data_IF_375429629183
#
_entry.id   IF_375429629183
#
_cell.length_a   1.000
_cell.length_b   1.000
_cell.length_c   1.000
_cell.angle_alpha   90.00
_cell.angle_beta   90.00
_cell.angle_gamma   90.00
#
_symmetry.space_group_name_H-M   'P 1'
#
loop_
_entity.id
_entity.type
_entity.pdbx_description
1 polymer ?
#
# COMPACT_ATOMS: atom_id res chain seq x y z
N UNK A 1 15.08 15.36 -14.20
CA UNK A 1 15.47 15.29 -12.39
C UNK A 1 13.97 15.07 -11.64
N UNK A 2 14.00 13.95 -10.98
CA UNK A 2 13.31 13.58 -10.37
C UNK A 2 13.60 14.32 -9.03
N UNK A 3 11.75 14.74 -8.53
CA UNK A 3 12.03 15.65 -7.34
C UNK A 3 10.93 14.55 -6.14
N UNK A 4 10.53 13.53 -6.18
CA UNK A 4 9.77 12.71 -5.39
C UNK A 4 10.15 11.41 -5.91
N UNK A 5 9.78 10.55 -5.19
CA UNK A 5 10.25 8.73 -4.99
C UNK A 5 9.46 8.35 -4.58
N UNK A 6 8.48 7.67 -5.21
CA UNK A 6 6.82 6.55 -4.00
C UNK A 6 7.76 5.18 -4.38
N UNK A 7 7.03 4.91 -3.16
CA UNK A 7 7.33 3.61 -2.74
C UNK A 7 6.27 2.72 -2.99
N UNK A 8 6.14 1.42 -3.50
CA UNK A 8 4.85 0.69 -3.06
C UNK A 8 5.62 -0.12 -1.86
N UNK A 9 4.77 -1.09 -0.78
CA UNK A 9 5.26 -1.42 0.16
C UNK A 9 4.84 -3.10 -0.19
N UNK A 10 4.07 -3.95 -0.65
CA UNK A 10 3.73 -5.34 -0.44
C UNK A 10 4.96 -5.84 -1.65
N UNK A 11 5.50 -6.92 -1.37
CA UNK A 11 6.40 -7.02 -2.75
C UNK A 11 7.66 -6.21 -3.52
N UNK A 12 7.89 -4.89 -2.85
CA UNK A 12 8.38 -3.98 -3.39
C UNK A 12 9.22 -3.86 -2.08
N UNK A 13 9.30 -2.65 -1.54
CA UNK A 13 9.85 -2.65 0.00
C UNK A 13 9.86 -3.66 0.83
N UNK A 14 9.25 -4.02 0.92
CA UNK A 14 8.96 -5.26 2.16
C UNK A 14 8.67 -6.67 1.20
N UNK A 15 9.36 -7.24 1.14
CA UNK A 15 9.33 -8.46 0.55
C UNK A 15 8.74 -9.72 1.06
N UNK A 16 7.51 -10.17 -0.06
CA UNK A 16 6.59 -11.14 0.12
C UNK A 16 5.65 -11.56 -0.74
N UNK A 17 5.33 -13.09 -0.38
CA UNK A 17 4.22 -13.23 -1.84
C UNK A 17 2.96 -12.41 -1.18
N UNK A 18 2.06 -12.45 -2.12
CA UNK A 18 0.68 -11.96 -1.63
C UNK A 18 -0.27 -12.27 -0.81
N UNK A 19 -0.36 -14.39 -1.78
CA UNK A 19 -1.02 -15.00 -1.53
C UNK A 19 -0.82 -15.25 -0.07
N UNK A 20 0.56 -15.87 0.25
CA UNK A 20 0.69 -15.97 1.61
C UNK A 20 0.57 -14.80 2.69
N UNK A 21 0.31 -13.27 2.31
CA UNK A 21 0.05 -12.34 3.05
C UNK A 21 -1.50 -12.53 3.14
N UNK A 22 -2.03 -12.32 2.08
CA UNK A 22 -3.54 -12.58 2.62
C UNK A 22 -3.89 -13.26 3.01
N UNK A 23 -3.84 -15.38 3.08
CA UNK A 23 -3.95 -16.07 3.58
C UNK A 23 -3.59 -16.10 4.83
N UNK A 24 -2.58 -15.56 5.89
CA UNK A 24 -2.25 -15.64 6.55
C UNK A 24 -2.72 -14.00 7.86
N UNK A 25 -3.28 -12.90 6.72
CA UNK A 25 -4.33 -11.95 6.97
C UNK A 25 -5.13 -12.28 7.50
N UNK A 26 -5.74 -13.00 7.05
CA UNK A 26 -7.81 -13.22 6.92
C UNK A 26 -7.15 -14.26 8.41
N UNK A 27 -6.37 -15.43 8.17
CA UNK A 27 -6.37 -16.49 9.55
C UNK A 27 -6.37 -15.14 11.14
N UNK A 28 -5.08 -14.48 10.95
CA UNK A 28 -5.37 -13.94 12.28
C UNK A 28 -6.44 -13.05 12.80
N UNK A 29 -6.22 -12.30 11.65
CA UNK A 29 -7.99 -11.25 11.46
C UNK A 29 -9.33 -11.86 12.18
N UNK A 30 -9.47 -13.28 11.15
CA UNK A 30 -10.63 -13.78 11.73
C UNK A 30 -10.37 -14.40 13.23
N UNK A 31 -9.45 -14.65 13.92
CA UNK A 31 -9.16 -15.18 15.24
C UNK A 31 -9.59 -13.96 16.17
N UNK A 32 -9.23 -12.59 15.75
CA UNK A 32 -9.45 -11.51 16.73
C UNK A 32 -11.21 -11.38 16.42
N UNK A 33 -11.62 -11.31 15.48
CA UNK A 33 -13.35 -11.28 15.22
C UNK A 33 -14.25 -12.10 15.76
N UNK A 34 -14.11 -13.40 15.78
CA UNK A 34 -14.43 -14.70 16.72
C UNK A 34 -14.88 -14.26 18.07
N UNK A 35 -13.77 -14.07 18.61
CA UNK A 35 -14.41 -12.95 19.91
C UNK A 35 -14.67 -12.02 19.92
N UNK A 36 -15.29 -11.67 18.44
CA UNK A 36 -16.23 -10.18 19.15
C UNK A 36 -17.70 -10.73 18.27
N UNK A 37 -17.84 -11.98 18.37
CA UNK A 37 -18.92 -12.97 17.95
C UNK A 37 -19.09 -12.81 16.45
N UNK A 38 -18.26 -13.06 15.15
CA UNK A 38 -18.47 -12.88 13.81
C UNK A 38 -17.35 -13.90 13.10
N UNK A 39 -18.02 -15.08 12.99
CA UNK A 39 -17.26 -15.60 12.44
C UNK A 39 -16.95 -15.46 10.72
N UNK A 40 -16.00 -16.59 10.23
CA UNK A 40 -14.90 -16.22 8.92
C UNK A 40 -15.90 -15.87 7.90
N UNK A 41 -17.00 -16.86 7.99
CA UNK A 41 -18.09 -17.17 6.89
C UNK A 41 -18.38 -15.99 6.79
N UNK A 42 -19.03 -14.79 7.42
CA UNK A 42 -19.59 -13.43 7.53
C UNK A 42 -18.69 -11.97 7.47
N UNK A 43 -17.40 -12.27 8.05
CA UNK A 43 -15.96 -11.79 8.14
C UNK A 43 -15.80 -11.30 6.90
N UNK A 44 -15.06 -12.73 5.83
CA UNK A 44 -14.36 -12.39 4.62
C UNK A 44 -15.15 -11.72 3.75
N UNK A 45 -16.59 -12.22 3.78
CA UNK A 45 -17.07 -11.58 2.54
C UNK A 45 -17.75 -10.48 2.70
N UNK A 46 -17.81 -9.99 4.15
CA UNK A 46 -18.25 -8.22 4.18
C UNK A 46 -16.66 -7.49 3.93
N UNK A 47 -15.55 -7.75 4.17
CA UNK A 47 -14.14 -7.64 4.02
C UNK A 47 -14.25 -7.28 2.37
N UNK A 48 -13.97 -8.14 1.86
CA UNK A 48 -13.95 -7.75 0.37
C UNK A 48 -15.20 -7.04 -0.42
N UNK A 49 -16.26 -6.74 0.24
CA UNK A 49 -17.22 -5.94 0.06
C UNK A 49 -17.05 -4.71 0.45
N UNK A 50 -16.15 -4.94 1.51
CA UNK A 50 -16.02 -3.21 1.69
C UNK A 50 -14.81 -2.82 1.01
N UNK A 51 -13.94 -3.72 0.98
CA UNK A 51 -12.64 -3.32 -0.04
C UNK A 51 -13.09 -2.88 -1.42
N UNK A 52 -13.65 -4.00 -1.88
CA UNK A 52 -14.65 -3.41 -3.46
C UNK A 52 -15.08 -2.16 -3.30
N UNK A 53 -15.36 -1.40 -2.26
CA UNK A 53 -16.36 -0.06 -2.49
C UNK A 53 -14.85 0.54 -2.21
N UNK A 54 -14.03 0.61 -1.34
CA UNK A 54 -12.67 1.39 -1.90
C UNK A 54 -11.79 1.33 -3.32
N UNK A 55 -12.21 0.51 -3.59
CA UNK A 55 -11.30 0.42 -5.39
C UNK A 55 -12.44 1.24 -6.09
N UNK A 56 -13.73 0.95 -6.01
CA UNK A 56 -14.70 2.31 -6.73
C UNK A 56 -14.81 3.99 -6.36
N UNK A 57 -13.99 3.94 -5.24
CA UNK A 57 -14.43 5.17 -4.37
C UNK A 57 -14.16 6.47 -5.52
N UNK A 58 -15.23 7.24 -5.58
CA UNK A 58 -14.89 8.56 -6.25
C UNK A 58 -14.23 9.82 -5.92
N UNK A 59 -13.97 9.14 -4.86
CA UNK A 59 -12.99 10.53 -4.34
C UNK A 59 -14.03 11.86 -3.49
N UNK A 60 -15.14 11.13 -3.23
CA UNK A 60 -15.92 12.12 -2.36
C UNK A 60 -15.93 11.81 -1.04
N UNK A 61 -14.99 10.71 -0.27
CA UNK A 61 -15.54 10.37 0.71
C UNK A 61 -14.00 9.78 1.06
N UNK A 62 -13.76 9.24 2.37
CA UNK A 62 -12.75 8.90 2.94
C UNK A 62 -12.51 7.60 2.28
N UNK A 63 -11.34 6.34 1.85
CA UNK A 63 -11.70 4.98 1.87
C UNK A 63 -12.30 4.17 2.92
N UNK A 64 -11.84 4.71 4.63
CA UNK A 64 -12.30 4.54 5.47
C UNK A 64 -13.88 4.75 5.80
N UNK A 65 -14.51 6.07 5.57
CA UNK A 65 -15.67 5.93 5.60
C UNK A 65 -16.74 4.73 4.11
N UNK A 66 -16.28 4.89 3.13
CA UNK A 66 -16.54 4.28 2.49
C UNK A 66 -16.63 2.49 2.80
N UNK A 67 -15.36 2.06 3.15
CA UNK A 67 -15.00 0.66 3.61
C UNK A 67 -16.01 0.76 4.64
N UNK A 68 -16.23 1.17 6.12
CA UNK A 68 -17.04 0.70 6.95
C UNK A 68 -18.60 0.91 6.65
N UNK A 69 -19.14 1.97 5.64
CA UNK A 69 -20.45 2.05 5.11
C UNK A 69 -21.15 0.57 4.69
N UNK A 70 -19.84 -0.17 3.78
CA UNK A 70 -20.21 -1.11 2.79
C UNK A 70 -19.84 -2.32 4.08
N UNK A 71 -18.90 -2.53 4.75
CA UNK A 71 -18.64 -3.45 5.66
C UNK A 71 -20.00 -3.79 6.94
N UNK A 72 -20.48 -2.51 6.99
CA UNK A 72 -21.68 -2.70 8.26
C UNK A 72 -22.98 -3.00 7.42
N UNK A 73 -23.11 -2.68 6.39
CA UNK A 73 -24.56 -3.20 5.34
C UNK A 73 -24.23 -4.65 5.04
N UNK A 74 -23.24 -5.61 5.21
CA UNK A 74 -23.29 -6.77 5.50
C UNK A 74 -23.36 -7.26 7.10
N UNK A 75 -22.58 -6.69 7.51
CA UNK A 75 -23.12 -7.50 9.29
C UNK A 75 -23.49 -6.81 10.30
N UNK A 76 -24.40 -6.29 10.02
CA UNK A 76 -24.46 -4.66 10.79
C UNK A 76 -24.16 -4.41 12.00
N UNK A 77 -24.35 -3.79 13.06
CA UNK A 77 -23.18 -3.27 14.31
C UNK A 77 -23.08 -1.84 14.38
N UNK A 78 -21.69 -1.60 15.03
CA UNK A 78 -21.53 -0.05 15.13
C UNK A 78 -20.30 -0.16 14.29
N UNK A 79 -20.10 0.64 13.69
CA UNK A 79 -18.91 1.23 12.70
C UNK A 79 -17.41 1.70 13.15
N UNK A 80 -17.99 2.40 14.53
CA UNK A 80 -16.82 3.36 15.53
C UNK A 80 -16.33 2.41 16.03
N UNK A 81 -17.29 1.27 17.00
CA UNK A 81 -16.84 0.15 17.53
C UNK A 81 -15.56 -0.79 17.10
N UNK A 82 -16.12 -1.49 15.68
CA UNK A 82 -15.59 -2.25 15.12
C UNK A 82 -13.89 -1.61 14.27
N UNK A 83 -13.97 -0.16 14.02
CA UNK A 83 -13.18 0.12 14.21
C UNK A 83 -11.60 0.44 14.67
N UNK A 84 -12.31 0.85 15.98
CA UNK A 84 -11.33 0.38 17.22
C UNK A 84 -10.52 -1.05 17.31
N UNK A 85 -11.43 -1.87 17.22
CA UNK A 85 -10.98 -2.97 17.90
C UNK A 85 -10.16 -3.65 16.15
N UNK A 86 -10.38 -3.43 15.44
CA UNK A 86 -9.70 -3.25 13.94
C UNK A 86 -7.94 -2.84 14.40
N UNK A 87 -7.79 -1.29 14.25
CA UNK A 87 -6.57 -0.32 15.08
C UNK A 87 -6.35 -1.43 15.53
N UNK A 88 -6.24 -2.05 17.20
CA UNK A 88 -6.15 -2.93 18.48
C UNK A 88 -5.03 -4.17 17.58
N UNK A 89 -6.04 -4.64 16.86
CA UNK A 89 -5.83 -5.67 15.69
C UNK A 89 -4.37 -5.52 15.06
N UNK A 90 -4.54 -4.58 14.75
CA UNK A 90 -3.26 -3.67 13.09
C UNK A 90 -1.90 -3.40 14.40
N UNK A 91 -2.05 -2.75 15.61
CA UNK A 91 -1.15 -2.55 16.26
C UNK A 91 -0.72 -3.49 17.42
N UNK A 92 -1.83 -4.83 17.59
CA UNK A 92 -1.07 -5.92 18.28
C UNK A 92 -0.92 -7.33 17.32
N UNK A 93 -2.37 -8.08 17.23
CA UNK A 93 -1.98 -9.27 16.66
C UNK A 93 -1.35 -9.36 15.34
N UNK A 94 -1.68 -8.49 14.54
CA UNK A 94 -1.44 -8.05 13.30
C UNK A 94 0.33 -8.51 12.83
N UNK A 95 1.08 -7.65 13.74
CA UNK A 95 2.04 -8.84 13.98
C UNK A 95 2.55 -10.06 14.03
N UNK A 96 2.13 -10.88 14.02
CA UNK A 96 2.12 -12.36 13.64
C UNK A 96 1.97 -12.75 11.96
N UNK A 97 1.77 -11.68 11.63
CA UNK A 97 1.64 -11.52 9.91
C UNK A 97 2.83 -11.63 9.22
N UNK A 98 3.79 -10.61 10.00
CA UNK A 98 5.34 -10.86 9.74
C UNK A 98 6.13 -12.15 9.38
N UNK A 99 5.92 -13.09 9.79
CA UNK A 99 6.03 -14.11 9.66
C UNK A 99 6.55 -14.80 8.27
N UNK A 100 5.63 -14.14 7.25
CA UNK A 100 5.53 -14.42 6.09
C UNK A 100 6.62 -13.04 4.84
N UNK A 101 6.59 -12.31 5.58
CA UNK A 101 7.22 -11.63 5.08
C UNK A 101 8.91 -11.75 5.17
N UNK A 102 9.78 -11.53 4.69
CA UNK A 102 11.18 -12.05 4.10
C UNK A 102 11.85 -10.74 4.34
N UNK A 103 13.45 -10.96 4.72
CA UNK A 103 14.14 -9.46 5.52
C UNK A 103 14.49 -9.06 3.98
N UNK A 104 14.04 -7.64 3.49
CA UNK A 104 14.49 -6.58 2.90
C UNK A 104 15.91 -5.69 3.04
N UNK A 105 17.22 -6.34 3.02
CA UNK A 105 18.48 -5.44 3.68
C UNK A 105 18.55 -4.47 2.94
N UNK A 106 18.03 -3.90 1.41
CA UNK A 106 18.16 -2.73 0.81
C UNK A 106 17.37 -1.67 1.25
N UNK A 107 16.47 -1.93 1.36
CA UNK A 107 14.87 -1.20 1.86
C UNK A 107 15.46 0.05 2.80
N UNK A 108 16.06 -0.18 3.90
CA UNK A 108 16.15 1.30 4.37
C UNK A 108 17.39 2.30 3.38
N UNK A 109 18.05 1.25 2.88
CA UNK A 109 18.91 2.07 1.70
C UNK A 109 18.41 2.91 0.75
N UNK A 110 17.85 2.13 0.26
CA UNK A 110 16.57 2.65 -1.44
C UNK A 110 15.92 4.10 -0.51
N UNK A 111 15.19 4.16 0.89
CA UNK A 111 14.88 4.87 1.39
C UNK A 111 15.55 6.06 1.21
N UNK A 112 16.74 6.12 2.24
CA UNK A 112 18.02 7.08 2.40
C UNK A 112 18.70 7.52 1.16
N UNK A 113 18.10 6.66 0.32
CA UNK A 113 19.14 7.47 -1.13
C UNK A 113 17.75 8.26 -1.99
N UNK A 114 16.77 7.65 -1.62
CA UNK A 114 15.34 8.19 -2.29
C UNK A 114 15.27 9.91 -1.65
N UNK A 115 15.94 9.83 -0.74
CA UNK A 115 16.08 11.34 0.12
C UNK A 115 17.10 12.27 0.00
N UNK A 116 18.22 11.80 -0.74
CA UNK A 116 19.29 12.35 -1.21
C UNK A 116 18.87 13.80 -2.76
N UNK A 117 19.09 14.79 -2.25
CA UNK A 117 19.46 15.71 -3.12
C UNK A 117 17.78 16.61 -2.32
N UNK A 118 17.11 16.49 -1.88
CA UNK A 118 16.04 17.16 -1.12
C UNK A 118 14.83 16.63 -1.79
N UNK A 119 15.00 15.55 -2.16
CA UNK A 119 13.57 14.47 -2.80
C UNK A 119 12.60 14.65 -1.83
N UNK A 120 11.18 14.35 -1.97
CA UNK A 120 10.13 13.67 -1.24
C UNK A 120 10.52 12.24 -1.31
N UNK A 121 9.98 11.41 -0.15
CA UNK A 121 9.88 10.20 -0.28
C UNK A 121 8.37 9.76 0.26
N UNK A 122 7.98 8.88 -0.49
CA UNK A 122 6.33 8.58 -0.48
C UNK A 122 6.25 7.11 -0.04
N UNK A 123 5.61 6.93 0.69
CA UNK A 123 4.67 5.52 0.57
C UNK A 123 4.12 5.41 0.23
N UNK A 124 3.24 4.81 -1.22
CA UNK A 124 2.47 5.29 -2.25
C UNK A 124 1.78 3.20 -1.85
N UNK A 125 1.49 2.81 -1.20
CA UNK A 125 0.96 2.12 -0.77
C UNK A 125 -0.72 1.90 -1.32
N UNK A 126 -1.38 0.94 -1.79
CA UNK A 126 -2.75 0.40 -1.72
C UNK A 126 -3.64 1.19 -0.43
N UNK A 127 -4.63 2.26 -0.84
CA UNK A 127 -4.87 2.99 0.55
C UNK A 127 -5.85 1.65 1.08
N UNK A 128 -5.75 0.60 1.32
CA UNK A 128 -6.65 -0.25 1.69
C UNK A 128 -6.71 -0.84 3.08
N UNK A 129 -5.74 0.03 3.88
CA UNK A 129 -5.40 -0.56 4.77
C UNK A 129 -5.93 0.59 6.07
N UNK A 130 -5.80 1.02 7.35
CA UNK A 130 -5.63 2.06 8.29
C UNK A 130 -4.29 2.44 8.14
N UNK A 131 -3.94 3.57 8.51
CA UNK A 131 -2.66 3.88 8.91
C UNK A 131 -1.80 3.16 10.11
N UNK A 132 -2.56 2.53 11.30
CA UNK A 132 -1.94 1.42 12.06
C UNK A 132 -1.24 0.14 11.58
N UNK A 133 -1.92 -0.12 10.51
CA UNK A 133 -1.84 -1.22 9.62
C UNK A 133 -0.25 -0.45 8.62
N UNK A 134 -0.37 0.08 8.07
CA UNK A 134 0.89 0.39 7.39
C UNK A 134 1.83 1.10 8.27
N UNK A 135 1.61 1.64 8.86
CA UNK A 135 2.89 1.86 10.23
C UNK A 135 3.32 0.33 11.19
N UNK A 136 2.86 -0.58 11.55
CA UNK A 136 3.00 -1.84 11.39
C UNK A 136 3.72 -2.25 10.55
N UNK A 137 3.57 -2.88 9.05
CA UNK A 137 4.10 -3.45 8.27
C UNK A 137 5.67 -2.00 7.82
N UNK A 138 5.54 -0.88 7.61
CA UNK A 138 6.78 -0.41 7.60
C UNK A 138 7.65 -0.65 8.79
N UNK A 139 7.13 -0.72 10.47
CA UNK A 139 7.95 -1.12 11.41
C UNK A 139 8.77 -2.44 10.88
N UNK A 140 8.12 -3.43 10.31
CA UNK A 140 8.99 -4.72 9.93
C UNK A 140 10.32 -4.57 8.87
N UNK A 141 10.32 -3.88 8.47
CA UNK A 141 11.78 -3.17 7.81
C UNK A 141 12.56 -2.20 9.09
N UNK A 142 12.17 -1.90 9.78
CA UNK A 142 12.87 -1.20 10.70
C UNK A 142 12.96 -0.02 10.28
N UNK A 143 12.04 0.80 9.15
CA UNK A 143 11.56 2.19 8.92
C UNK A 143 10.92 2.68 9.96
N UNK A 144 10.39 4.07 9.80
CA UNK A 144 9.04 4.61 10.80
C UNK A 144 8.56 5.63 10.15
N UNK A 145 7.71 6.31 10.18
CA UNK A 145 6.37 7.29 9.46
C UNK A 145 7.53 8.34 9.38
N UNK A 146 8.48 8.62 9.93
CA UNK A 146 9.23 9.88 10.23
C UNK A 146 10.22 9.79 8.73
N UNK A 147 10.40 8.87 8.54
CA UNK A 147 11.13 7.70 6.80
C UNK A 147 10.44 8.38 5.44
N UNK A 148 9.49 8.46 5.71
CA UNK A 148 8.59 9.10 4.27
C UNK A 148 7.77 11.04 5.05
N UNK A 149 7.72 11.17 3.40
CA UNK A 149 6.84 12.85 3.58
C UNK A 149 5.67 12.61 3.22
N UNK A 150 5.25 11.42 3.27
CA UNK A 150 3.60 10.83 3.17
C UNK A 150 3.64 9.67 3.39
N UNK A 151 2.36 8.85 3.63
CA UNK A 151 2.32 7.55 3.71
C UNK A 151 0.66 7.32 3.38
N UNK A 152 0.54 6.42 2.20
CA UNK A 152 -0.99 6.58 2.21
C UNK A 152 -1.69 5.71 2.69
N UNK A 153 -3.10 5.89 3.30
CA UNK A 153 -3.94 4.56 4.09
C UNK A 153 -5.24 5.45 4.33
N UNK A 154 -6.34 4.19 4.28
CA UNK A 154 -7.59 4.58 3.72
C UNK A 154 -8.22 5.89 4.72
N UNK A 155 -8.00 6.15 6.05
CA UNK A 155 -8.19 7.63 6.61
C UNK A 155 -8.64 8.82 5.66
N UNK A 156 -7.11 8.42 5.07
CA UNK A 156 -6.67 9.89 4.38
C UNK A 156 -6.98 10.14 3.01
N UNK A 157 -7.14 9.13 2.53
CA UNK A 157 -7.09 8.98 0.85
C UNK A 157 -8.43 8.21 0.79
N UNK A 158 -8.32 8.66 -0.96
CA UNK A 158 -9.85 8.56 -1.15
C UNK A 158 -9.95 7.79 -2.83
N UNK A 159 -9.02 7.45 -3.40
CA UNK A 159 -8.52 6.61 -4.17
C UNK A 159 -7.83 5.92 -3.72
N UNK A 160 -8.10 4.57 -5.03
CA UNK A 160 -7.45 3.17 -4.62
C UNK A 160 -6.51 2.90 -6.25
N UNK A 161 -5.66 2.33 -6.37
CA UNK A 161 -4.66 1.86 -6.66
C UNK A 161 -5.67 0.68 -7.79
N UNK A 162 -5.77 0.56 -9.49
CA UNK A 162 -5.32 1.35 -10.06
C UNK A 162 -5.62 2.56 -10.68
N UNK A 163 -6.59 3.15 -10.03
CA UNK A 163 -6.96 4.54 -10.47
C UNK A 163 -5.96 5.48 -10.55
N UNK A 164 -5.56 6.43 -11.99
CA UNK A 164 -4.62 7.38 -12.26
C UNK A 164 -4.76 8.50 -10.90
N UNK A 165 -5.76 8.83 -10.61
CA UNK A 165 -6.37 9.65 -9.70
C UNK A 165 -5.91 9.62 -8.04
N UNK A 166 -5.49 7.94 -7.85
CA UNK A 166 -4.48 8.19 -6.54
C UNK A 166 -3.09 8.80 -6.71
N UNK A 167 -2.48 8.77 -7.77
CA UNK A 167 -1.04 9.24 -8.23
C UNK A 167 -1.23 11.00 -8.41
N UNK A 168 -2.04 11.43 -9.07
CA UNK A 168 -2.54 12.93 -9.01
C UNK A 168 -2.74 13.14 -7.52
N UNK A 169 -3.64 12.72 -6.72
CA UNK A 169 -3.56 12.98 -5.15
C UNK A 169 -2.38 13.12 -4.63
N UNK A 170 -1.57 12.02 -4.58
CA UNK A 170 -0.01 12.30 -4.08
C UNK A 170 0.52 13.45 -4.62
N UNK A 171 0.93 13.33 -5.84
CA UNK A 171 1.60 14.16 -6.54
C UNK A 171 1.04 16.01 -6.05
N UNK A 172 -0.40 16.29 -6.00
CA UNK A 172 -0.87 17.63 -5.09
C UNK A 172 -0.44 17.55 -3.93
N UNK A 173 -0.57 16.63 -2.74
CA UNK A 173 -0.52 16.59 -1.32
C UNK A 173 1.26 17.21 -1.14
N UNK A 174 2.13 16.96 -2.08
CA UNK A 174 3.52 16.70 -1.72
C UNK A 174 4.00 17.89 -2.69
N UNK A 175 3.43 18.65 -3.37
CA UNK A 175 3.49 19.70 -4.24
C UNK A 175 4.39 19.18 -5.67
N UNK A 176 4.73 18.58 -6.23
CA UNK A 176 5.49 17.96 -6.86
C UNK A 176 4.61 17.73 -8.60
N UNK A 177 5.12 17.81 -9.42
CA UNK A 177 4.08 17.68 -10.72
C UNK A 177 4.75 16.22 -10.89
N UNK A 178 3.10 15.52 -11.67
CA UNK A 178 3.65 14.30 -12.22
C UNK A 178 4.62 13.49 -12.48
N UNK A 179 4.68 14.20 -13.74
CA UNK A 179 6.16 14.15 -14.55
C UNK A 179 7.58 14.37 -13.75
N UNK A 180 7.91 14.76 -12.55
CA UNK A 180 9.19 15.14 -11.74
C UNK A 180 9.25 13.98 -10.37
N UNK A 181 8.01 12.97 -10.69
CA UNK A 181 7.97 11.47 -9.85
C UNK A 181 8.04 10.54 -10.60
N UNK A 182 8.93 9.68 -9.63
CA UNK A 182 9.25 8.09 -9.74
C UNK A 182 8.65 7.24 -9.25
N UNK A 183 7.44 6.41 -9.77
CA UNK A 183 7.24 5.11 -9.03
C UNK A 183 8.23 4.38 -9.12
N UNK A 184 8.24 3.48 -7.96
CA UNK A 184 8.68 1.76 -7.72
C UNK A 184 7.75 0.97 -7.20
N UNK A 185 7.66 -0.01 -7.87
CA UNK A 185 6.71 -1.29 -7.64
C UNK A 185 6.81 -2.18 -8.36
N UNK A 186 5.93 -3.02 -7.91
CA UNK A 186 6.19 -4.11 -8.48
C UNK A 186 4.87 -4.99 -9.48
N UNK A 187 3.44 -4.57 -9.59
CA UNK A 187 2.32 -4.20 -9.85
C UNK A 187 2.59 -3.88 -11.37
N UNK A 188 2.32 -4.45 -12.44
CA UNK A 188 2.43 -3.67 -13.70
C UNK A 188 1.15 -2.74 -13.68
N UNK A 189 -0.05 -3.81 -12.91
CA UNK A 189 -1.41 -2.96 -13.49
C UNK A 189 -1.41 -1.40 -12.10
N UNK A 190 -1.22 -2.11 -11.24
CA UNK A 190 -1.44 -1.01 -9.88
C UNK A 190 -0.11 0.07 -9.94
N UNK A 191 0.35 -0.32 -10.18
CA UNK A 191 1.71 0.93 -10.07
C UNK A 191 2.22 1.13 -11.24
N UNK A 192 2.52 0.54 -12.81
CA UNK A 192 3.05 1.01 -13.70
C UNK A 192 2.36 1.65 -14.42
N UNK A 193 1.05 0.78 -14.55
CA UNK A 193 -0.10 1.50 -15.93
C UNK A 193 -0.60 2.61 -15.21
N UNK A 194 -1.06 2.77 -13.94
CA UNK A 194 -1.88 3.27 -13.17
C UNK A 194 -0.87 4.80 -13.17
N UNK A 195 0.54 5.06 -13.01
CA UNK A 195 1.63 6.06 -12.70
C UNK A 195 1.64 6.66 -14.00
N UNK A 196 1.98 6.00 -15.03
CA UNK A 196 2.02 6.44 -16.43
C UNK A 196 0.85 6.90 -16.89
N UNK A 197 -0.23 6.31 -16.55
CA UNK A 197 -1.26 7.27 -16.62
C UNK A 197 -1.97 8.41 -16.24
N UNK A 198 -1.00 8.38 -14.99
CA UNK A 198 -1.26 9.87 -13.96
C UNK A 198 0.23 10.58 -15.09
N UNK A 199 0.70 10.28 -15.57
CA UNK A 199 2.28 11.23 -16.00
C UNK A 199 3.21 11.09 -15.13
N UNK A 200 3.34 10.14 -14.62
CA UNK A 200 4.55 9.58 -13.73
C UNK A 200 5.45 9.03 -14.60
N UNK A 201 6.45 8.68 -14.28
CA UNK A 201 7.45 7.60 -14.15
C UNK A 201 7.73 6.51 -13.66
N UNK A 202 8.35 5.27 -13.79
CA UNK A 202 8.09 4.22 -13.29
C UNK A 202 9.45 3.75 -13.68
N UNK A 203 9.94 2.43 -12.31
CA UNK A 203 10.54 1.85 -12.51
C UNK A 203 10.02 0.31 -11.88
N UNK A 204 9.83 -0.84 -12.69
CA UNK A 204 8.97 -1.93 -12.35
C UNK A 204 10.37 -3.02 -11.20
N UNK A 205 10.33 -3.41 -10.49
CA UNK A 205 10.96 -4.41 -9.70
C UNK A 205 10.55 -5.69 -9.40
N UNK A 206 11.10 -6.76 -9.95
CA UNK A 206 10.98 -7.81 -10.65
C UNK A 206 11.40 -9.09 -9.54
N UNK A 207 11.54 -8.94 -8.54
CA UNK A 207 11.81 -10.03 -7.90
C UNK A 207 10.40 -10.40 -7.02
N UNK A 208 9.36 -9.79 -6.84
CA UNK A 208 7.91 -10.17 -6.88
C UNK A 208 7.02 -9.70 -8.00
N UNK A 209 7.17 -9.71 -8.82
CA UNK A 209 6.41 -9.07 -9.84
C UNK A 209 5.15 -9.78 -10.37
N UNK A 210 4.51 -8.93 -9.79
CA UNK A 210 2.62 -9.11 -10.93
C UNK A 210 2.76 -8.91 -11.77
N UNK A 211 2.23 -9.23 -13.16
CA UNK A 211 2.24 -9.34 -14.69
C UNK A 211 0.80 -8.68 -14.77
N UNK A 212 0.18 -8.00 -15.26
CA UNK A 212 -0.46 -7.68 -15.96
C UNK A 212 -1.02 -8.53 -17.18
N UNK A 213 -2.33 -8.68 -17.39
CA UNK A 213 -2.64 -9.27 -18.30
C UNK A 213 -2.85 -9.01 -20.02
N UNK A 214 -2.51 -7.22 -19.75
CA UNK A 214 -3.61 -7.30 -21.11
C UNK A 214 -2.13 -5.79 -21.14
N UNK A 215 -1.09 -5.79 -20.57
CA UNK A 215 -0.49 -4.25 -20.37
C UNK A 215 0.88 -5.07 -20.42
N UNK A 216 2.36 -4.65 -20.35
CA UNK A 216 3.47 -5.01 -20.02
C UNK A 216 4.21 -3.48 -20.43
N UNK A 217 4.65 -3.34 -18.97
CA UNK A 217 5.64 -2.20 -18.94
C UNK A 217 6.97 -1.88 -19.97
N UNK A 218 7.50 -1.24 -20.60
CA UNK A 218 8.15 -0.91 -21.40
C UNK A 218 9.60 0.19 -20.79
N UNK A 219 8.89 0.40 -19.84
CA UNK A 219 10.23 1.42 -18.71
C UNK A 219 11.06 0.52 -17.89
N UNK A 220 11.70 1.14 -17.53
CA UNK A 220 12.83 1.00 -16.49
C UNK A 220 12.28 -0.12 -15.80
N UNK A 221 12.88 -1.38 -15.82
CA UNK A 221 12.71 -2.41 -14.74
C UNK A 221 14.51 -3.25 -14.27
N UNK A 222 13.84 -4.01 -13.15
CA UNK A 222 15.34 -5.04 -13.00
C UNK A 222 14.85 -5.17 -11.14
N UNK A 223 15.47 -5.81 -10.95
CA UNK A 223 15.98 -6.25 -9.27
C UNK A 223 15.75 -5.13 -8.47
N UNK A 224 15.26 -5.19 -7.14
CA UNK A 224 15.74 -4.04 -6.06
C UNK A 224 17.12 -3.73 -5.96
N UNK A 225 17.79 -4.86 -6.21
CA UNK A 225 19.26 -4.44 -5.82
C UNK A 225 19.52 -3.32 -7.27
N UNK A 226 19.42 -3.56 -8.71
CA UNK A 226 19.56 -2.77 -9.62
C UNK A 226 18.76 -1.44 -9.41
N UNK A 227 17.47 -1.27 -8.38
CA UNK A 227 16.96 -0.08 -8.01
C UNK A 227 17.72 0.94 -7.60
N UNK A 228 18.94 -0.05 -6.08
CA UNK A 228 19.67 0.74 -5.52
C UNK A 228 20.88 1.58 -6.25
N UNK A 229 21.07 0.58 -7.37
CA UNK A 229 22.05 1.42 -7.83
C UNK A 229 21.35 2.59 -8.91
N UNK A 230 20.16 2.44 -9.34
CA UNK A 230 19.68 3.57 -9.76
C UNK A 230 19.63 5.02 -8.98
N UNK A 231 18.97 4.52 -7.79
CA UNK A 231 18.41 5.71 -7.02
C UNK A 231 20.42 6.29 -6.17
N UNK A 232 21.55 5.63 -6.65
CA UNK A 232 22.63 5.84 -6.22
C UNK A 232 22.80 6.98 -7.55
N UNK A 233 22.81 7.32 -8.33
CA UNK A 233 22.87 7.41 -9.69
C UNK A 233 22.27 8.48 -9.76
N UNK A 234 21.08 9.19 -9.41
CA UNK A 234 20.51 9.76 -9.33
C UNK A 234 20.49 10.98 -8.56
#
# INVERSE_FOLDING_TARGET
MYKAILFDLDGTLLHMNNDDFIGTYLKELSKKWMKLGIGPDELIPALWYGTGMMRKNDGKQSNREVFWKGFISKIGGDAEYYDRETVDFYVNEFNRVKAVAKENPLACRAVELAHRNGRKVVLATNPVFPRSGQLTRVSWLGLSESDFDLITDYENDSYCKPNKDYYLSIAQRIGVRPEECLMVGNDETEDMMAAEAAGMDGFLVTDYLIPAEDYSWQGKRGSFAELVELLESL
#
